data_IF_617503535974
#
_entry.id   IF_617503535974
#
_cell.length_a   1.000
_cell.length_b   1.000
_cell.length_c   1.000
_cell.angle_alpha   90.00
_cell.angle_beta   90.00
_cell.angle_gamma   90.00
#
_symmetry.space_group_name_H-M   'P 1'
#
loop_
_entity.id
_entity.type
_entity.pdbx_description
1 polymer ?
#
# COMPACT_ATOMS: atom_id res chain seq x y z
N UNK A 1 3.65 -4.63 -12.09
CA UNK A 1 4.03 -4.09 -11.08
C UNK A 1 4.71 -5.13 -10.71
N UNK A 2 6.17 -4.97 -9.98
CA UNK A 2 7.38 -5.79 -10.11
C UNK A 2 7.28 -5.69 -8.31
N UNK A 3 6.44 -6.47 -7.90
CA UNK A 3 6.49 -6.84 -6.12
C UNK A 3 7.87 -7.29 -5.86
N UNK A 4 8.61 -6.07 -5.67
CA UNK A 4 10.12 -6.58 -4.94
C UNK A 4 10.12 -7.03 -3.64
N UNK A 5 10.42 -8.75 -3.41
CA UNK A 5 10.23 -9.54 -2.44
C UNK A 5 11.81 -9.03 -2.12
N UNK A 6 12.21 -8.71 -0.80
CA UNK A 6 13.18 -8.24 0.14
C UNK A 6 14.10 -9.42 0.11
N UNK A 7 15.65 -9.62 0.12
CA UNK A 7 16.34 -10.21 0.19
C UNK A 7 16.52 -10.99 1.03
N UNK A 8 15.84 -10.98 1.64
CA UNK A 8 16.00 -11.82 3.40
C UNK A 8 15.16 -13.31 3.27
N UNK A 9 15.74 -14.49 3.00
CA UNK A 9 14.61 -15.85 2.91
C UNK A 9 13.90 -16.11 3.99
N UNK A 10 14.18 -15.36 5.17
CA UNK A 10 13.29 -15.36 6.56
C UNK A 10 12.19 -14.40 6.99
N UNK A 11 12.14 -13.29 5.65
CA UNK A 11 11.21 -12.36 6.03
C UNK A 11 10.42 -12.55 4.47
N UNK A 12 8.61 -12.74 4.78
CA UNK A 12 8.13 -12.64 3.60
C UNK A 12 7.26 -11.77 3.78
N UNK A 13 7.00 -11.03 2.97
CA UNK A 13 6.22 -10.05 2.62
C UNK A 13 5.03 -10.18 1.66
N UNK A 14 3.94 -10.47 1.83
CA UNK A 14 2.64 -10.92 0.93
C UNK A 14 2.02 -9.65 1.26
N UNK A 15 2.02 -8.68 -0.08
CA UNK A 15 1.01 -7.84 -0.51
C UNK A 15 -0.34 -8.20 -1.77
N UNK A 16 -1.52 -7.75 -1.24
CA UNK A 16 -2.51 -7.66 -1.60
C UNK A 16 -3.54 -6.53 -1.80
N UNK A 17 -3.69 -6.01 -2.93
CA UNK A 17 -4.65 -4.98 -3.57
C UNK A 17 -6.12 -5.46 -2.92
N UNK A 18 -6.67 -4.90 -2.16
CA UNK A 18 -8.80 -5.45 -1.35
C UNK A 18 -9.29 -4.60 -1.64
N UNK A 19 -9.05 -3.36 -2.65
CA UNK A 19 -10.12 -2.50 -3.20
C UNK A 19 -9.64 -1.80 -4.42
N UNK A 20 -9.77 -1.20 -5.48
CA UNK A 20 -9.33 -0.54 -6.31
C UNK A 20 -11.17 -0.05 -6.47
N UNK A 21 -11.30 1.68 -6.15
CA UNK A 21 -12.80 2.05 -6.66
C UNK A 21 -12.75 3.55 -7.45
N UNK A 22 -13.27 3.95 -8.53
CA UNK A 22 -13.15 5.61 -8.96
C UNK A 22 -14.20 6.07 -8.07
N UNK A 23 -13.79 7.04 -7.71
CA UNK A 23 -14.43 7.99 -7.07
C UNK A 23 -14.24 9.40 -7.60
N UNK A 24 -14.99 10.13 -7.16
CA UNK A 24 -15.42 11.28 -7.64
C UNK A 24 -14.94 12.02 -9.27
N UNK A 25 -15.98 11.25 -9.76
CA UNK A 25 -15.75 10.48 -11.91
C UNK A 25 -16.40 12.31 -12.43
N UNK A 26 -15.81 12.84 -12.88
CA UNK A 26 -15.65 14.00 -13.85
C UNK A 26 -15.92 13.85 -15.56
N UNK A 27 -17.23 14.03 -15.77
CA UNK A 27 -17.88 14.10 -17.39
C UNK A 27 -17.24 14.72 -18.21
N UNK A 28 -17.67 14.70 -19.55
CA UNK A 28 -17.86 15.87 -20.62
C UNK A 28 -19.50 16.12 -20.53
N UNK A 29 -19.59 17.35 -20.75
CA UNK A 29 -20.82 17.80 -20.87
C UNK A 29 -21.27 17.65 -21.94
N UNK A 30 -21.15 16.93 -22.76
CA UNK A 30 -21.82 16.27 -24.07
C UNK A 30 -22.98 15.82 -23.79
N UNK A 31 -24.06 16.01 -24.10
CA UNK A 31 -25.22 15.34 -23.67
C UNK A 31 -25.40 14.22 -24.20
N UNK A 32 -25.33 13.74 -25.45
CA UNK A 32 -25.44 12.43 -26.38
C UNK A 32 -24.35 11.33 -25.75
N UNK A 33 -23.26 11.62 -25.14
CA UNK A 33 -21.49 10.81 -25.17
C UNK A 33 -21.36 11.35 -24.31
N UNK A 34 -21.44 10.93 -22.84
CA UNK A 34 -20.70 11.87 -21.83
C UNK A 34 -19.62 10.48 -21.60
N UNK A 35 -18.18 11.24 -21.61
CA UNK A 35 -17.39 10.53 -21.68
C UNK A 35 -16.59 10.63 -20.19
N UNK A 36 -15.90 9.81 -19.49
CA UNK A 36 -15.27 9.98 -18.04
C UNK A 36 -14.06 10.82 -18.68
N UNK A 37 -13.63 12.20 -17.59
CA UNK A 37 -12.49 12.80 -18.25
C UNK A 37 -11.12 12.83 -16.88
N UNK A 38 -12.09 12.44 -15.68
CA UNK A 38 -11.37 12.67 -14.93
C UNK A 38 -11.63 11.83 -13.46
N UNK A 39 -11.33 10.98 -12.70
CA UNK A 39 -11.59 10.78 -11.77
C UNK A 39 -10.53 10.30 -10.90
N UNK A 40 -10.14 10.25 -9.47
CA UNK A 40 -9.78 9.87 -8.25
C UNK A 40 -10.15 8.01 -8.06
N UNK A 41 -8.98 7.47 -7.28
CA UNK A 41 -9.18 6.03 -7.49
C UNK A 41 -8.47 5.97 -5.77
N UNK A 42 -9.45 5.30 -4.99
CA UNK A 42 -9.72 4.55 -3.60
C UNK A 42 -9.20 3.41 -3.33
N UNK A 43 -7.79 3.17 -3.53
CA UNK A 43 -7.10 2.26 -3.24
C UNK A 43 -7.28 1.70 -2.08
N UNK A 44 -7.10 0.46 -1.49
CA UNK A 44 -7.34 -0.27 -0.05
C UNK A 44 -5.76 -1.62 -0.79
N UNK A 45 -4.88 -1.39 0.28
CA UNK A 45 -4.08 -2.48 0.35
C UNK A 45 -3.45 -2.78 1.72
N UNK A 46 -3.23 -4.49 1.78
CA UNK A 46 -2.84 -5.27 3.09
C UNK A 46 -1.98 -5.74 2.76
N UNK A 47 -0.69 -5.53 3.48
CA UNK A 47 0.13 -6.51 3.04
C UNK A 47 0.63 -7.31 4.78
N UNK A 48 0.87 -8.57 4.57
CA UNK A 48 1.59 -9.15 5.50
C UNK A 48 2.63 -9.70 5.78
N UNK A 49 3.40 -9.16 6.74
CA UNK A 49 4.71 -9.40 6.99
C UNK A 49 5.12 -10.49 7.83
N UNK A 50 6.14 -11.50 7.73
CA UNK A 50 6.33 -12.63 8.29
C UNK A 50 7.52 -12.89 8.55
N UNK A 51 8.23 -13.02 9.90
CA UNK A 51 9.24 -12.86 9.99
C UNK A 51 9.30 -14.57 10.89
N UNK A 52 10.40 -15.51 10.03
CA UNK A 52 10.70 -17.14 10.42
C UNK A 52 11.68 -17.01 11.22
N UNK A 53 12.44 -15.78 11.49
CA UNK A 53 13.15 -15.81 12.45
C UNK A 53 13.58 -16.03 13.71
N UNK A 54 14.50 -16.76 14.39
CA UNK A 54 14.52 -17.12 15.96
C UNK A 54 14.52 -15.80 16.85
N UNK A 55 14.78 -14.45 15.71
CA UNK A 55 15.16 -13.60 16.12
C UNK A 55 14.15 -12.35 16.09
N UNK A 56 14.05 -10.84 17.05
CA UNK A 56 13.40 -10.00 16.41
C UNK A 56 13.99 -9.39 15.43
N UNK A 57 12.99 -9.07 14.01
CA UNK A 57 14.16 -7.70 13.11
C UNK A 57 13.44 -6.46 13.19
N UNK A 58 13.83 -5.56 12.54
CA UNK A 58 13.36 -4.41 12.31
C UNK A 58 13.64 -4.60 10.72
N UNK A 59 12.01 -4.70 9.54
CA UNK A 59 12.08 -4.12 8.65
C UNK A 59 11.92 -2.68 8.65
N UNK A 60 12.91 -2.46 7.05
CA UNK A 60 12.18 -1.06 6.32
C UNK A 60 11.25 -1.61 4.91
N UNK A 61 10.22 -0.90 5.34
CA UNK A 61 9.39 -1.10 4.03
C UNK A 61 9.33 0.32 3.54
N UNK A 62 9.46 0.31 2.09
CA UNK A 62 9.43 1.40 0.99
C UNK A 62 8.57 1.53 0.00
N UNK A 63 7.26 2.37 0.07
CA UNK A 63 6.14 1.82 -0.68
C UNK A 63 5.98 3.01 -1.72
N UNK A 64 5.64 2.90 -3.12
CA UNK A 64 5.94 4.29 -3.73
C UNK A 64 4.20 4.30 -4.31
N UNK A 65 3.84 5.42 -4.26
CA UNK A 65 2.61 5.71 -4.77
C UNK A 65 2.78 6.57 -5.70
N UNK A 66 2.64 6.26 -6.65
CA UNK A 66 2.75 7.71 -8.03
C UNK A 66 1.57 8.48 -8.07
N UNK A 67 2.29 9.57 -8.37
CA UNK A 67 0.90 10.75 -8.76
C UNK A 67 0.55 11.47 -7.24
N UNK A 68 -0.26 12.36 -7.86
CA UNK A 68 -0.84 13.14 -6.81
C UNK A 68 -1.63 12.01 -5.33
N UNK A 69 -1.66 11.97 -4.70
CA UNK A 69 -2.37 11.25 -3.61
C UNK A 69 -2.77 11.73 -1.93
N UNK A 70 -3.88 10.99 -1.27
CA UNK A 70 -3.88 11.78 -0.03
C UNK A 70 -3.90 10.01 0.73
N UNK A 71 -3.52 9.83 2.05
CA UNK A 71 -3.67 9.14 2.85
C UNK A 71 -5.02 9.42 3.68
N UNK A 72 -6.12 7.95 3.62
CA UNK A 72 -6.78 8.19 4.38
C UNK A 72 -7.37 7.70 5.63
N UNK A 73 -6.73 6.62 5.44
CA UNK A 73 -6.17 5.29 6.61
C UNK A 73 -5.17 4.75 6.64
N UNK A 74 -4.41 4.47 8.10
CA UNK A 74 -3.33 3.57 7.62
C UNK A 74 -3.02 2.88 9.31
N UNK A 75 -3.15 1.85 9.37
CA UNK A 75 -2.77 1.27 11.00
C UNK A 75 -0.93 1.36 11.53
N UNK A 76 -0.48 1.64 10.63
CA UNK A 76 0.95 1.85 10.90
C UNK A 76 1.74 3.47 10.91
N UNK A 77 2.37 3.52 11.23
CA UNK A 77 3.18 4.61 11.06
C UNK A 77 4.27 4.57 10.22
N UNK A 78 4.31 6.53 9.74
CA UNK A 78 4.72 6.13 8.11
C UNK A 78 5.76 7.45 7.72
N UNK A 79 6.95 7.37 7.36
CA UNK A 79 7.43 8.67 6.99
C UNK A 79 7.28 8.77 5.56
N UNK A 80 6.67 9.87 5.05
CA UNK A 80 6.56 10.67 3.61
C UNK A 80 8.50 10.66 3.52
N UNK A 81 8.96 10.05 2.93
CA UNK A 81 10.34 10.32 2.21
C UNK A 81 10.24 11.54 1.19
N UNK A 82 9.57 11.40 0.50
CA UNK A 82 9.46 12.22 -0.41
C UNK A 82 7.65 12.78 -1.01
N UNK A 83 7.40 13.35 -2.96
CA UNK A 83 6.07 13.35 -2.70
C UNK A 83 5.45 11.48 -3.44
N UNK A 84 6.23 10.84 -3.43
CA UNK A 84 5.52 9.55 -3.86
C UNK A 84 5.95 8.37 -3.09
N UNK A 85 6.76 8.73 -2.44
CA UNK A 85 7.39 7.65 -1.43
C UNK A 85 7.39 7.65 -0.44
N UNK A 86 6.73 6.68 0.11
CA UNK A 86 6.31 6.20 2.03
C UNK A 86 7.44 5.41 2.94
N UNK A 87 7.81 5.41 3.66
CA UNK A 87 8.62 4.55 4.30
C UNK A 87 8.00 4.15 5.51
N UNK A 88 8.58 3.11 5.89
CA UNK A 88 7.75 1.94 7.35
C UNK A 88 8.90 1.67 7.68
N UNK A 89 8.74 1.64 9.44
CA UNK A 89 9.72 1.07 10.23
C UNK A 89 8.90 0.01 11.13
N UNK A 90 8.81 -1.13 11.06
CA UNK A 90 8.03 -2.31 11.51
C UNK A 90 8.93 -3.13 11.87
N UNK A 91 8.93 -2.85 13.19
CA UNK A 91 9.16 -4.24 14.74
C UNK A 91 8.60 -5.29 14.11
N UNK A 92 9.66 -6.50 13.73
CA UNK A 92 8.94 -7.46 13.66
C UNK A 92 9.50 -8.64 14.47
N UNK A 93 8.75 -9.46 15.32
CA UNK A 93 9.36 -10.11 16.57
C UNK A 93 9.81 -11.25 16.16
N UNK A 94 10.16 -12.13 17.29
CA UNK A 94 10.82 -13.88 16.50
C UNK A 94 9.63 -14.45 16.44
N UNK A 95 9.79 -15.89 15.75
CA UNK A 95 8.74 -16.87 15.64
C UNK A 95 8.82 -17.39 16.57
N UNK A 96 7.73 -18.02 16.86
CA UNK A 96 7.26 -18.48 18.20
C UNK A 96 7.21 -19.73 17.36
N UNK A 97 6.91 -21.02 18.42
CA UNK A 97 6.87 -22.67 18.38
C UNK A 97 5.29 -22.86 17.72
N UNK A 98 4.55 -21.66 17.41
CA UNK A 98 3.02 -22.05 16.92
C UNK A 98 3.82 -21.83 15.27
N UNK A 99 4.73 -20.79 15.16
CA UNK A 99 4.47 -20.52 13.58
C UNK A 99 5.41 -18.77 13.74
N UNK A 100 5.34 -18.42 12.44
CA UNK A 100 6.03 -16.79 12.63
C UNK A 100 5.15 -16.02 12.81
N UNK A 101 5.80 -14.92 13.38
CA UNK A 101 5.74 -13.68 13.42
C UNK A 101 5.18 -12.82 12.63
N UNK A 102 3.58 -12.37 12.82
CA UNK A 102 3.22 -11.68 11.55
C UNK A 102 2.96 -10.65 12.10
N UNK A 103 2.05 -9.86 11.48
CA UNK A 103 2.57 -7.85 11.41
C UNK A 103 2.03 -7.48 9.74
N UNK A 104 0.73 -7.09 10.38
CA UNK A 104 -0.52 -6.56 9.24
C UNK A 104 -0.20 -4.96 8.90
N UNK A 105 0.00 -4.72 7.62
CA UNK A 105 -0.05 -3.17 7.16
C UNK A 105 -1.48 -3.38 6.61
N UNK A 106 -2.10 -2.25 6.74
CA UNK A 106 -3.70 -1.74 5.81
C UNK A 106 -3.46 -0.43 5.73
N UNK A 107 -3.20 0.09 4.08
CA UNK A 107 -3.30 1.17 4.09
C UNK A 107 -4.45 1.61 2.97
N UNK A 108 -5.25 2.52 3.24
CA UNK A 108 -6.22 3.20 2.60
C UNK A 108 -5.93 4.81 1.84
N UNK A 109 -5.90 4.84 0.45
CA UNK A 109 -5.27 5.93 0.29
C UNK A 109 -6.23 6.72 -0.78
N UNK A 110 -6.04 7.51 -1.59
CA UNK A 110 -6.54 8.13 -2.77
C UNK A 110 -5.55 8.39 -3.65
N UNK A 111 -6.07 8.08 -4.88
CA UNK A 111 -4.96 8.82 -5.89
C UNK A 111 -5.52 9.62 -6.61
N UNK A 112 -5.15 10.80 -7.07
CA UNK A 112 -6.32 11.75 -7.27
C UNK A 112 -6.06 12.66 -8.74
N UNK A 113 -6.77 13.04 -9.52
CA UNK A 113 -7.00 13.75 -10.46
C UNK A 113 -6.71 12.62 -11.92
N UNK A 114 -6.61 11.41 -11.78
CA UNK A 114 -6.67 9.97 -13.13
C UNK A 114 -7.30 10.32 -14.12
N UNK A 115 -6.68 10.17 -15.40
CA UNK A 115 -7.23 9.83 -16.94
C UNK A 115 -7.17 8.76 -17.25
N UNK A 116 -8.60 8.20 -17.77
CA UNK A 116 -9.08 6.83 -18.57
C UNK A 116 -8.35 6.70 -19.02
#
# INVERSE_FOLDING_TARGET
MELNIGDSRDIVVTQRKMKENRIHIRRTTHKSYPRIVLFDLEEEIVATIENFKNQPAVLTMVEHIPGEWKMVDCNLDYKRQDANTLRFEINLPARSEKGPATVHLKMNYQRLNLRP
#
